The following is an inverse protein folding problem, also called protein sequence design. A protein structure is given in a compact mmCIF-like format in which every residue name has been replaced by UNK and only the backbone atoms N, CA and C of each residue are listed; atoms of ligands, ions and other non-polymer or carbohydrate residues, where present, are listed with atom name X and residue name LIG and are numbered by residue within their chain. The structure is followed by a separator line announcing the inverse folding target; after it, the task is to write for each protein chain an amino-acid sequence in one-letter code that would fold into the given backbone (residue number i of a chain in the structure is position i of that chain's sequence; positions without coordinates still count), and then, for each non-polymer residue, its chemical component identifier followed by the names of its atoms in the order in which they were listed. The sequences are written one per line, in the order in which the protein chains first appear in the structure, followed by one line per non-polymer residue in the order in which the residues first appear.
data_IF_480017082600
#
_entry.id   IF_480017082600
#
_cell.length_a   1.000
_cell.length_b   1.000
_cell.length_c   1.000
_cell.angle_alpha   90.00
_cell.angle_beta   90.00
_cell.angle_gamma   90.00
#
_symmetry.space_group_name_H-M   'P 1'
#
loop_
_entity.id
_entity.type
_entity.pdbx_description
1 polymer ?
#
# COMPACT_ATOMS: atom_id res chain seq x y z
N UNK A 1 9.87 48.92 30.96
CA UNK A 1 10.60 48.20 30.37
C UNK A 1 10.23 46.98 30.04
N UNK A 2 9.70 47.23 28.73
CA UNK A 2 10.62 46.64 27.26
C UNK A 2 11.69 45.78 27.83
N UNK A 3 11.07 44.48 26.53
CA UNK A 3 12.01 43.48 26.18
C UNK A 3 11.23 42.93 24.81
N UNK A 4 11.42 43.86 23.80
CA UNK A 4 11.45 43.01 22.99
C UNK A 4 13.20 42.29 22.17
N UNK A 5 13.30 41.21 21.63
CA UNK A 5 14.18 40.73 20.94
C UNK A 5 14.26 39.30 20.32
N UNK A 6 14.01 39.68 18.40
CA UNK A 6 14.08 39.03 17.58
C UNK A 6 15.00 37.79 17.61
N UNK A 7 14.72 36.77 17.49
CA UNK A 7 16.12 35.68 16.86
C UNK A 7 15.71 34.86 15.88
N UNK A 8 15.98 35.37 15.58
CA UNK A 8 16.26 34.49 13.43
C UNK A 8 16.59 33.71 13.53
N UNK A 9 16.38 32.25 12.98
CA UNK A 9 17.41 31.08 12.42
C UNK A 9 17.38 30.92 11.13
N UNK A 10 18.23 31.18 10.30
CA UNK A 10 18.83 30.26 9.25
C UNK A 10 17.51 30.44 8.20
N UNK A 11 17.78 31.07 6.92
CA UNK A 11 17.46 30.53 5.65
C UNK A 11 18.62 29.92 5.42
N UNK A 12 18.69 28.51 4.62
CA UNK A 12 19.07 28.02 3.56
C UNK A 12 18.07 27.69 2.41
N UNK A 13 18.08 28.86 1.53
CA UNK A 13 18.23 28.11 -0.22
C UNK A 13 19.10 27.53 -0.59
N UNK A 14 18.43 26.91 -1.02
CA UNK A 14 18.63 25.96 -2.08
C UNK A 14 17.95 25.85 -3.27
N UNK A 15 18.10 27.18 -4.12
CA UNK A 15 17.07 26.64 -5.68
C UNK A 15 18.61 27.06 -6.45
N UNK A 16 17.98 26.19 -7.61
CA UNK A 16 19.57 25.61 -8.21
C UNK A 16 19.48 24.07 -9.47
N UNK A 17 18.84 23.66 -10.17
CA UNK A 17 19.84 22.85 -11.31
C UNK A 17 19.92 21.56 -10.85
N UNK A 18 18.42 21.00 -12.37
CA UNK A 18 18.64 19.87 -12.58
C UNK A 18 17.24 19.64 -13.24
N UNK A 19 16.84 20.13 -13.99
CA UNK A 19 15.82 19.72 -15.06
C UNK A 19 16.78 18.69 -16.04
N UNK A 20 16.03 17.93 -16.56
CA UNK A 20 16.77 16.90 -17.67
C UNK A 20 17.69 16.44 -17.62
N UNK A 21 18.27 14.81 -17.02
CA UNK A 21 18.27 13.86 -17.19
C UNK A 21 18.33 12.97 -16.05
N UNK A 22 17.14 12.05 -16.27
CA UNK A 22 17.05 10.91 -16.76
C UNK A 22 15.51 10.25 -17.12
N UNK A 23 15.47 10.32 -18.65
CA UNK A 23 14.28 10.11 -19.20
C UNK A 23 15.26 8.71 -20.01
N UNK A 24 15.11 7.30 -19.69
CA UNK A 24 15.01 6.30 -20.31
C UNK A 24 13.86 5.64 -19.17
N UNK A 25 13.04 4.88 -19.15
CA UNK A 25 12.62 4.19 -20.22
C UNK A 25 11.26 4.17 -20.93
N UNK A 26 10.77 4.41 -22.23
CA UNK A 26 9.91 4.62 -23.26
C UNK A 26 9.20 3.05 -22.74
N UNK A 27 7.41 3.21 -23.00
CA UNK A 27 6.95 2.03 -23.21
C UNK A 27 5.38 2.10 -22.82
N UNK A 28 5.02 2.48 -23.66
CA UNK A 28 3.28 2.74 -24.00
C UNK A 28 2.75 1.87 -24.72
N UNK A 29 1.94 1.31 -24.59
CA UNK A 29 1.20 0.20 -25.34
C UNK A 29 1.57 -1.11 -26.02
N UNK A 30 0.73 -2.18 -25.24
CA UNK A 30 0.18 -2.90 -26.63
C UNK A 30 -0.41 -3.80 -25.77
N UNK A 31 -2.48 -3.97 -26.08
CA UNK A 31 -3.37 -4.68 -25.65
C UNK A 31 -3.12 -6.15 -26.59
N UNK A 32 -3.03 -7.28 -26.21
CA UNK A 32 -3.31 -7.96 -27.26
C UNK A 32 -3.93 -9.50 -25.99
N UNK A 33 -5.73 -9.48 -25.72
CA UNK A 33 -6.01 -11.35 -26.07
C UNK A 33 -6.11 -12.33 -24.40
N UNK A 34 -7.08 -11.94 -23.56
CA UNK A 34 -7.92 -13.00 -23.72
C UNK A 34 -7.31 -14.13 -22.74
N UNK A 35 -8.04 -14.34 -21.82
CA UNK A 35 -8.94 -15.38 -21.00
C UNK A 35 -9.93 -14.62 -20.13
N UNK A 36 -11.25 -14.67 -20.83
CA UNK A 36 -12.64 -15.05 -20.19
C UNK A 36 -12.21 -16.20 -19.69
N UNK A 37 -11.84 -16.39 -18.40
CA UNK A 37 -12.33 -17.62 -17.20
C UNK A 37 -13.64 -17.83 -16.84
N UNK A 38 -14.88 -17.93 -17.06
CA UNK A 38 -15.94 -18.26 -16.55
C UNK A 38 -16.47 -17.76 -15.46
N UNK A 39 -17.00 -16.94 -15.29
CA UNK A 39 -18.05 -16.83 -14.31
C UNK A 39 -19.05 -18.14 -13.91
N UNK A 40 -18.62 -18.61 -12.40
CA UNK A 40 -19.94 -19.40 -12.02
C UNK A 40 -20.58 -18.62 -10.65
N UNK A 41 -21.77 -18.00 -11.20
CA UNK A 41 -22.95 -17.47 -10.30
C UNK A 41 -22.95 -18.40 -9.49
N UNK A 42 -23.02 -17.98 -8.26
CA UNK A 42 -23.31 -18.48 -7.09
C UNK A 42 -24.23 -17.90 -6.81
N UNK A 43 -25.74 -17.72 -6.61
CA UNK A 43 -25.84 -16.55 -5.29
C UNK A 43 -25.87 -16.44 -4.13
N UNK A 44 -25.07 -15.74 -3.52
CA UNK A 44 -25.02 -15.24 -2.07
C UNK A 44 -25.50 -13.91 -1.70
N UNK A 45 -26.15 -12.84 -0.98
CA UNK A 45 -26.17 -11.99 -1.05
C UNK A 45 -25.25 -10.82 -0.80
N UNK A 46 -25.37 -9.87 -1.33
CA UNK A 46 -24.10 -8.96 -1.76
C UNK A 46 -23.82 -8.66 -0.63
N UNK A 47 -22.54 -9.61 -0.52
CA UNK A 47 -21.51 -9.47 0.70
C UNK A 47 -20.28 -8.41 -0.49
N UNK A 48 -20.25 -7.02 -0.18
CA UNK A 48 -19.11 -5.89 -0.63
C UNK A 48 -18.15 -6.91 -1.05
N UNK A 49 -17.72 -7.48 -2.38
CA UNK A 49 -16.29 -7.95 -2.68
C UNK A 49 -15.35 -7.02 -1.63
N UNK A 50 -14.61 -7.67 -0.68
CA UNK A 50 -13.26 -6.80 -0.16
C UNK A 50 -12.35 -6.53 -1.03
N UNK A 51 -12.20 -5.34 -1.05
CA UNK A 51 -10.64 -4.75 -1.83
C UNK A 51 -10.34 -5.67 -1.71
N UNK A 52 -9.11 -5.88 -2.90
CA UNK A 52 -7.77 -6.74 -3.12
C UNK A 52 -6.63 -6.00 -3.39
N UNK A 53 -5.50 -6.11 -2.80
CA UNK A 53 -4.17 -5.39 -3.10
C UNK A 53 -3.13 -6.27 -4.25
N UNK A 54 -2.08 -5.07 -4.31
CA UNK A 54 -1.31 -6.52 -5.04
C UNK A 54 -0.55 -7.79 -4.75
N UNK A 55 -1.31 -8.10 -3.89
CA UNK A 55 -0.62 -9.67 -3.54
C UNK A 55 -1.66 -10.52 -2.85
N UNK A 56 -2.57 -9.85 -3.73
CA UNK A 56 -4.17 -10.53 -3.69
C UNK A 56 -4.75 -10.71 -2.25
N UNK A 57 -4.14 -9.99 -1.43
CA UNK A 57 -4.13 -9.99 0.34
C UNK A 57 -5.76 -8.98 0.49
N UNK A 58 -6.69 -9.65 1.77
CA UNK A 58 -7.86 -8.75 1.53
C UNK A 58 -7.25 -6.75 2.10
N UNK A 59 -7.73 -6.06 1.43
CA UNK A 59 -7.29 -4.37 2.14
C UNK A 59 -8.36 -4.16 3.68
N UNK A 60 -7.04 -3.60 4.34
CA UNK A 60 -8.01 -3.00 5.60
C UNK A 60 -7.50 -1.44 5.56
N UNK A 61 -8.42 -0.44 5.80
CA UNK A 61 -7.58 0.86 6.27
C UNK A 61 -8.21 1.84 7.02
N UNK A 62 -7.48 2.28 7.85
CA UNK A 62 -7.62 3.14 8.99
C UNK A 62 -6.71 4.80 8.83
N UNK A 63 -7.33 5.00 8.31
CA UNK A 63 -7.23 6.77 7.88
C UNK A 63 -6.08 6.98 6.53
N UNK A 64 -5.08 7.48 6.53
CA UNK A 64 -3.71 6.81 5.96
C UNK A 64 -2.91 5.90 6.11
N UNK A 65 -3.44 4.82 6.81
CA UNK A 65 -2.89 3.53 7.11
C UNK A 65 -3.53 2.28 6.53
N UNK A 66 -2.86 1.85 5.21
CA UNK A 66 -3.45 0.16 4.90
C UNK A 66 -2.54 -0.36 5.54
N UNK A 67 -3.04 -1.92 5.73
CA UNK A 67 -2.74 -3.31 5.40
C UNK A 67 -3.61 -4.01 4.90
N UNK A 68 -2.57 -5.30 3.71
CA UNK A 68 -3.15 -5.80 3.04
C UNK A 68 -2.77 -7.10 3.79
N UNK A 69 -3.70 -8.27 4.10
CA UNK A 69 -3.63 -9.52 4.51
C UNK A 69 -4.09 -10.51 3.79
N UNK A 70 -3.19 -11.18 3.10
CA UNK A 70 -2.97 -12.52 3.05
C UNK A 70 -2.67 -13.97 3.29
N UNK A 71 -3.53 -14.86 3.40
CA UNK A 71 -3.43 -16.48 3.57
C UNK A 71 -2.84 -16.98 2.68
N UNK A 72 -1.61 -17.35 2.72
CA UNK A 72 -1.20 -18.20 1.93
C UNK A 72 -0.80 -20.08 2.29
N UNK A 73 -1.38 -20.81 1.01
CA UNK A 73 -1.54 -21.76 1.53
C UNK A 73 -0.53 -23.16 0.54
N UNK A 74 0.85 -22.61 0.60
CA UNK A 74 1.59 -23.21 -0.51
C UNK A 74 2.22 -24.52 0.28
N UNK A 75 1.33 -25.05 1.52
CA UNK A 75 2.10 -25.67 2.27
C UNK A 75 1.13 -26.08 3.62
N UNK A 76 1.40 -27.04 4.30
CA UNK A 76 0.60 -27.27 6.19
C UNK A 76 1.54 -26.69 6.93
N UNK A 77 1.80 -25.70 7.98
CA UNK A 77 0.43 -25.22 8.34
C UNK A 77 0.40 -23.63 7.01
N UNK A 78 -0.90 -23.20 6.80
CA UNK A 78 -1.33 -21.51 6.19
C UNK A 78 -0.55 -20.80 6.71
N UNK A 79 0.04 -19.70 6.11
CA UNK A 79 1.07 -18.71 6.56
C UNK A 79 0.30 -17.05 6.58
N UNK A 80 0.21 -16.54 7.60
CA UNK A 80 -0.49 -15.03 7.29
C UNK A 80 0.62 -14.63 6.94
N UNK A 81 0.18 -13.35 5.49
CA UNK A 81 1.38 -12.49 4.96
C UNK A 81 0.67 -10.96 5.43
N UNK A 82 1.32 -10.02 5.93
CA UNK A 82 0.86 -8.67 5.68
C UNK A 82 1.70 -7.62 5.39
N UNK A 83 1.37 -6.66 4.38
CA UNK A 83 1.99 -5.58 3.66
C UNK A 83 1.40 -4.18 4.65
N UNK A 84 2.69 -3.36 4.53
CA UNK A 84 1.86 -2.03 5.51
C UNK A 84 2.22 -0.83 4.44
N UNK A 85 1.26 -0.09 4.19
CA UNK A 85 2.01 1.24 4.21
C UNK A 85 0.80 2.41 4.59
N UNK A 86 1.53 3.66 4.94
CA UNK A 86 1.17 4.64 5.18
C UNK A 86 1.22 6.12 4.17
N UNK A 87 0.22 6.68 3.93
CA UNK A 87 -0.11 7.81 2.97
C UNK A 87 0.74 6.86 1.41
N UNK A 88 0.44 5.76 1.17
CA UNK A 88 0.54 4.83 -0.14
C UNK A 88 2.07 4.31 -0.45
N UNK A 89 2.96 4.70 0.77
CA UNK A 89 4.72 4.69 0.75
C UNK A 89 4.70 3.19 1.78
N UNK A 90 5.45 2.33 1.49
CA UNK A 90 5.72 0.81 2.17
C UNK A 90 5.99 1.25 3.39
N UNK A 91 5.71 0.48 4.45
CA UNK A 91 6.10 0.72 5.94
C UNK A 91 7.38 -0.84 6.21
N UNK A 92 8.81 -1.01 6.78
CA UNK A 92 9.29 -2.08 7.14
C UNK A 92 8.08 -2.84 8.64
N UNK A 93 8.48 -4.05 8.43
CA UNK A 93 7.99 -4.56 9.25
C UNK A 93 7.99 -4.41 10.67
N UNK A 94 9.49 -3.95 11.20
CA UNK A 94 9.37 -3.08 12.53
C UNK A 94 8.74 -2.68 12.87
N UNK A 95 8.56 -1.65 12.15
CA UNK A 95 7.49 -0.61 12.77
C UNK A 95 6.28 -0.72 12.98
N UNK A 96 5.07 -1.63 13.09
CA UNK A 96 4.60 -2.02 12.90
C UNK A 96 4.59 -4.01 13.88
N UNK A 97 3.28 -3.25 14.94
CA UNK A 97 3.17 -4.57 16.14
C UNK A 97 2.22 -5.06 15.68
N UNK A 98 1.82 -6.32 14.82
CA UNK A 98 0.85 -7.29 14.30
C UNK A 98 0.28 -8.21 15.34
N UNK A 99 -0.89 -8.28 15.87
CA UNK A 99 -1.79 -9.79 16.26
C UNK A 99 -2.33 -10.18 15.20
N UNK A 100 -2.80 -11.02 14.88
CA UNK A 100 -4.06 -11.69 14.11
C UNK A 100 -4.53 -13.19 15.00
N UNK A 101 -5.39 -12.80 14.73
CA UNK A 101 -6.98 -13.91 15.35
C UNK A 101 -7.40 -14.71 14.42
N UNK A 102 -7.31 -15.74 14.42
CA UNK A 102 -7.89 -16.65 13.55
C UNK A 102 -9.16 -17.78 14.51
N UNK A 103 -10.51 -17.05 14.21
CA UNK A 103 -11.47 -17.58 14.46
C UNK A 103 -12.34 -18.62 13.59
N UNK A 104 -12.06 -19.46 13.76
CA UNK A 104 -13.04 -20.81 12.79
C UNK A 104 -14.31 -21.07 13.61
N UNK A 105 -15.13 -20.95 13.25
CA UNK A 105 -17.00 -21.77 13.67
C UNK A 105 -17.11 -23.05 14.02
#
# INVERSE_FOLDING_TARGET
MNWNRPLSLLTVVALGGAAAYFIVESGHDHSAAGHADHGHAHGAPAETVAAKGPHNGRLLHHGKFTLELAIVERGIPPEFRAWFTLDGKPLPSSAVQLTVQLIRP
#
